data_IF_164592568432
#
_entry.id   IF_164592568432
#
_cell.length_a   1.000
_cell.length_b   1.000
_cell.length_c   1.000
_cell.angle_alpha   90.00
_cell.angle_beta   90.00
_cell.angle_gamma   90.00
#
_symmetry.space_group_name_H-M   'P 1'
#
loop_
_entity.id
_entity.type
_entity.pdbx_description
1 polymer ?
#
# COMPACT_ATOMS: atom_id res chain seq x y z
N UNK A 1 10.39 -29.73 2.36
CA UNK A 1 9.34 -30.07 2.27
C UNK A 1 8.06 -29.99 1.17
N UNK A 2 7.00 -31.01 0.79
CA UNK A 2 6.93 -31.00 -0.57
C UNK A 2 5.07 -30.70 -0.25
N UNK A 3 5.00 -29.18 -0.54
CA UNK A 3 3.96 -28.80 -0.43
C UNK A 3 3.18 -29.29 -2.01
N UNK A 4 2.33 -30.01 -1.85
CA UNK A 4 1.36 -30.65 -2.32
C UNK A 4 0.07 -29.51 -2.29
N UNK A 5 0.60 -28.25 -3.22
CA UNK A 5 -0.33 -27.30 -2.88
C UNK A 5 -1.29 -27.07 -4.23
N UNK A 6 -2.69 -26.78 -4.30
CA UNK A 6 -3.25 -26.80 -4.80
C UNK A 6 -2.88 -25.21 -5.82
N UNK A 7 -3.72 -25.58 -7.16
CA UNK A 7 -3.28 -24.21 -8.22
C UNK A 7 -3.40 -23.39 -7.97
N UNK A 8 -3.69 -22.31 -6.72
CA UNK A 8 -4.85 -20.97 -6.05
C UNK A 8 -3.79 -21.06 -4.78
N UNK A 9 -2.97 -21.56 -4.42
CA UNK A 9 -2.37 -21.60 -3.14
C UNK A 9 -1.21 -20.61 -3.44
N UNK A 10 -1.23 -19.39 -4.35
CA UNK A 10 -0.27 -18.29 -4.43
C UNK A 10 -0.36 -17.34 -3.58
N UNK A 11 0.99 -16.67 -3.18
CA UNK A 11 0.69 -15.22 -2.09
C UNK A 11 -0.70 -14.23 -2.33
N UNK A 12 -1.18 -14.27 -3.56
CA UNK A 12 -2.69 -13.39 -4.20
C UNK A 12 -3.39 -14.00 -3.23
N UNK A 13 -4.10 -15.76 -3.16
CA UNK A 13 -4.77 -16.27 -2.50
C UNK A 13 -5.16 -15.68 -1.26
N UNK A 14 -3.74 -15.59 -0.58
CA UNK A 14 -3.75 -15.61 0.92
C UNK A 14 -4.09 -13.86 1.49
N UNK A 15 -4.01 -12.55 0.56
CA UNK A 15 -4.42 -11.67 0.55
C UNK A 15 -5.71 -10.92 0.20
N UNK A 16 -6.35 -12.56 -0.64
CA UNK A 16 -7.69 -12.51 -1.03
C UNK A 16 -7.79 -11.22 -2.30
N UNK A 17 -6.23 -11.05 -3.28
CA UNK A 17 -6.60 -10.35 -4.28
C UNK A 17 -6.46 -8.63 -4.27
N UNK A 18 -5.77 -8.23 -2.87
CA UNK A 18 -5.51 -7.29 -2.77
C UNK A 18 -4.73 -6.38 -3.59
N UNK A 19 -4.68 -5.28 -4.44
CA UNK A 19 -3.76 -4.67 -4.69
C UNK A 19 -3.46 -3.69 -3.88
N UNK A 20 -2.63 -3.21 -2.42
CA UNK A 20 -2.07 -2.51 -1.97
C UNK A 20 -0.84 -2.21 -1.89
N UNK A 21 -0.34 -1.03 -1.17
CA UNK A 21 0.85 -0.54 -1.11
C UNK A 21 0.64 0.73 0.13
N UNK A 22 1.61 0.32 0.90
CA UNK A 22 1.62 1.03 2.28
C UNK A 22 2.85 2.11 2.20
N UNK A 23 2.92 3.52 2.93
CA UNK A 23 4.08 4.15 2.66
C UNK A 23 4.50 4.24 3.98
N UNK A 24 4.06 2.85 5.14
CA UNK A 24 4.33 2.89 6.49
C UNK A 24 6.02 2.58 6.61
N UNK A 25 6.21 2.04 5.54
CA UNK A 25 8.40 1.53 5.58
C UNK A 25 9.34 3.10 5.14
N UNK A 26 8.32 3.96 4.75
CA UNK A 26 9.39 5.02 4.14
C UNK A 26 10.23 5.97 4.77
N UNK A 27 10.29 6.23 6.71
CA UNK A 27 11.38 5.64 7.03
C UNK A 27 12.71 5.42 7.22
N UNK A 28 11.97 3.74 7.06
CA UNK A 28 13.33 2.38 6.79
C UNK A 28 14.25 2.52 5.81
N UNK A 29 13.27 2.99 4.63
CA UNK A 29 13.53 3.45 3.05
C UNK A 29 14.88 4.63 3.40
N UNK A 30 14.32 5.57 3.59
CA UNK A 30 15.17 6.80 3.84
C UNK A 30 16.07 6.46 4.98
N UNK A 31 15.88 5.83 6.16
CA UNK A 31 17.49 5.21 6.48
C UNK A 31 18.40 4.20 6.11
N UNK A 32 17.73 3.47 5.08
CA UNK A 32 18.40 2.14 4.54
C UNK A 32 19.37 2.83 3.16
N UNK A 33 18.59 3.47 2.57
CA UNK A 33 19.24 3.84 0.71
C UNK A 33 19.15 5.56 0.71
N UNK A 34 19.01 6.35 1.85
CA UNK A 34 18.95 7.79 1.48
C UNK A 34 17.76 8.13 0.99
N UNK A 35 17.58 9.33 1.26
CA UNK A 35 16.32 10.34 1.13
C UNK A 35 15.94 10.17 -0.47
N UNK A 36 16.65 10.48 -1.29
CA UNK A 36 16.34 10.46 -2.67
C UNK A 36 16.20 9.24 -3.21
N UNK A 37 16.72 8.28 -2.69
CA UNK A 37 16.31 6.68 -3.28
C UNK A 37 15.47 6.07 -2.61
N UNK A 38 14.88 6.64 -1.48
CA UNK A 38 13.54 6.36 -1.12
C UNK A 38 12.67 6.53 -1.39
N UNK A 39 12.66 7.95 -1.68
CA UNK A 39 11.90 8.48 -2.90
C UNK A 39 11.66 8.30 -4.10
N UNK A 40 12.53 7.96 -4.95
CA UNK A 40 12.50 6.54 -6.48
C UNK A 40 11.78 5.51 -5.74
N UNK A 41 11.86 4.63 -5.02
CA UNK A 41 11.51 3.52 -4.33
C UNK A 41 10.05 3.72 -3.77
N UNK A 42 9.67 4.66 -3.19
CA UNK A 42 8.19 4.73 -2.96
C UNK A 42 7.61 5.32 -3.95
N UNK A 43 7.98 6.16 -4.79
CA UNK A 43 7.61 6.15 -5.96
C UNK A 43 7.28 5.08 -7.32
N UNK A 44 8.03 4.45 -7.49
CA UNK A 44 7.90 3.17 -8.01
C UNK A 44 6.78 1.89 -7.44
N UNK A 45 6.98 2.18 -6.32
CA UNK A 45 6.34 1.12 -5.39
C UNK A 45 4.50 1.43 -5.79
N UNK A 46 4.21 2.94 -5.60
CA UNK A 46 3.22 3.45 -5.51
C UNK A 46 2.10 3.49 -6.62
N UNK A 47 3.51 3.23 -8.03
CA UNK A 47 3.17 3.32 -9.26
C UNK A 47 2.81 2.16 -9.92
N UNK A 48 2.71 1.17 -9.13
CA UNK A 48 2.06 -0.84 -9.15
C UNK A 48 0.61 -0.44 -9.42
N UNK A 49 0.11 0.40 -8.55
CA UNK A 49 -1.17 0.34 -8.39
C UNK A 49 -1.77 0.94 -9.39
N UNK A 50 -2.14 2.52 -10.28
CA UNK A 50 -2.82 2.33 -11.27
C UNK A 50 -2.21 1.88 -12.48
N UNK A 51 -1.29 1.16 -12.69
CA UNK A 51 -0.69 0.57 -13.59
C UNK A 51 -1.41 -0.99 -13.94
N UNK A 52 -1.58 -1.44 -12.36
CA UNK A 52 -2.24 -2.82 -12.47
C UNK A 52 -3.91 -2.51 -12.55
N UNK A 53 -4.44 -1.34 -12.33
CA UNK A 53 -5.23 -0.87 -12.66
C UNK A 53 -5.98 -1.17 -14.31
N UNK A 54 -4.94 -0.12 -14.76
CA UNK A 54 -5.40 0.04 -15.94
C UNK A 54 -5.26 -1.30 -16.98
N UNK A 55 -4.06 -2.16 -16.23
CA UNK A 55 -4.08 -3.62 -16.96
C UNK A 55 -5.28 -4.22 -17.11
N UNK A 56 -6.07 -4.06 -15.63
CA UNK A 56 -6.87 -5.21 -15.55
C UNK A 56 -8.35 -4.67 -16.29
N UNK A 57 -8.14 -2.88 -16.50
CA UNK A 57 -9.63 -2.41 -17.20
C UNK A 57 -9.58 -2.59 -18.38
N UNK A 58 -7.83 -2.61 -19.62
CA UNK A 58 -7.98 -2.72 -20.96
C UNK A 58 -7.72 -4.01 -21.49
N UNK A 59 -7.36 -5.16 -20.49
CA UNK A 59 -6.99 -6.45 -20.99
C UNK A 59 -8.29 -6.73 -21.08
N UNK A 60 -8.97 -7.13 -22.51
CA UNK A 60 -10.13 -8.09 -22.20
C UNK A 60 -9.83 -9.54 -21.61
N UNK A 61 -8.84 -10.28 -22.02
CA UNK A 61 -8.49 -11.91 -21.41
C UNK A 61 -8.55 -11.40 -20.03
N UNK A 62 -8.02 -10.37 -19.14
CA UNK A 62 -7.98 -9.99 -18.07
C UNK A 62 -9.27 -9.26 -17.06
N UNK A 63 -10.22 -8.78 -17.92
CA UNK A 63 -11.36 -8.08 -17.49
C UNK A 63 -12.06 -8.86 -17.50
N UNK A 64 -12.33 -9.73 -18.51
CA UNK A 64 -13.32 -11.31 -18.12
C UNK A 64 -13.80 -12.10 -16.93
N UNK A 65 -12.37 -12.01 -16.48
CA UNK A 65 -12.28 -12.77 -15.36
C UNK A 65 -11.81 -12.46 -14.00
N UNK A 66 -11.96 -10.93 -14.32
CA UNK A 66 -11.22 -10.17 -12.85
C UNK A 66 -12.68 -9.52 -12.48
N UNK A 67 -12.75 -8.55 -11.08
CA UNK A 67 -13.78 -7.48 -10.77
C UNK A 67 -12.70 -6.91 -9.63
N UNK A 68 -12.24 -6.06 -10.70
CA UNK A 68 -11.49 -4.73 -9.78
C UNK A 68 -12.04 -3.86 -9.49
N UNK A 69 -12.36 -3.37 -8.00
CA UNK A 69 -13.00 -2.26 -7.66
C UNK A 69 -11.74 -1.42 -6.58
N UNK A 70 -12.26 -0.20 -6.50
CA UNK A 70 -11.10 0.56 -5.74
C UNK A 70 -12.10 0.87 -4.77
N UNK A 71 -11.52 0.70 -3.28
CA UNK A 71 -11.62 0.78 -2.12
C UNK A 71 -10.87 1.24 -1.16
N UNK A 72 -10.93 2.03 -0.14
CA UNK A 72 -10.08 2.03 1.24
C UNK A 72 -9.97 1.13 2.17
N UNK A 73 -8.39 1.16 2.49
CA UNK A 73 -7.36 0.52 3.60
C UNK A 73 -7.41 1.12 4.34
N UNK A 74 -7.62 0.44 5.54
CA UNK A 74 -7.24 1.11 6.63
C UNK A 74 -6.05 0.29 7.79
N UNK A 75 -5.11 0.70 8.02
CA UNK A 75 -4.33 0.57 9.17
C UNK A 75 -4.75 0.74 10.24
N UNK A 76 -4.74 -0.52 11.19
CA UNK A 76 -5.29 -0.32 12.64
C UNK A 76 -4.25 -0.74 13.71
N UNK A 77 -4.24 -0.13 14.63
CA UNK A 77 -3.11 -0.05 15.70
C UNK A 77 -3.50 -0.43 17.16
N UNK A 78 -3.33 -1.70 17.65
CA UNK A 78 -4.04 -1.70 18.71
C UNK A 78 -2.94 -1.35 19.90
N UNK A 79 -1.75 -0.48 19.79
CA UNK A 79 -0.75 0.25 20.69
C UNK A 79 -0.67 1.21 20.09
N UNK A 80 -0.50 2.24 21.21
CA UNK A 80 -0.03 3.88 20.73
C UNK A 80 1.37 4.06 20.54
N UNK A 81 2.57 3.14 20.87
CA UNK A 81 3.93 3.05 20.42
C UNK A 81 3.61 3.15 19.13
N UNK A 82 3.59 1.85 18.12
CA UNK A 82 3.20 1.30 16.53
C UNK A 82 2.27 2.68 16.42
N UNK A 83 1.47 3.05 16.49
CA UNK A 83 0.28 4.25 16.05
C UNK A 83 1.51 5.36 16.54
N UNK A 84 2.27 5.63 17.04
CA UNK A 84 3.27 7.10 17.08
C UNK A 84 4.27 6.74 15.77
N UNK A 85 4.50 5.95 16.10
CA UNK A 85 5.54 5.20 14.71
C UNK A 85 5.22 5.60 13.69
N UNK A 86 4.10 5.02 13.27
CA UNK A 86 3.33 4.99 11.78
C UNK A 86 3.02 6.33 11.21
N UNK A 87 2.60 7.45 12.46
CA UNK A 87 2.03 8.39 12.04
C UNK A 87 3.41 9.61 11.73
N UNK A 88 4.64 9.53 12.53
CA UNK A 88 5.94 9.60 12.36
C UNK A 88 6.32 9.40 11.32
N UNK A 89 6.04 7.74 10.49
CA UNK A 89 6.35 7.91 9.43
C UNK A 89 6.00 8.55 8.09
N UNK A 90 4.47 8.41 7.89
CA UNK A 90 3.54 9.08 7.64
C UNK A 90 3.76 10.87 7.35
N UNK A 91 4.23 11.29 8.40
CA UNK A 91 4.65 12.76 8.14
C UNK A 91 5.61 12.56 7.09
N UNK A 92 6.90 12.16 7.52
CA UNK A 92 8.09 12.21 6.95
C UNK A 92 7.64 12.11 5.87
N UNK A 93 6.90 11.18 5.46
CA UNK A 93 6.65 10.89 3.69
C UNK A 93 6.30 12.20 3.08
N UNK A 94 4.63 12.77 3.67
CA UNK A 94 3.80 13.66 3.12
C UNK A 94 4.93 15.08 3.05
N UNK A 95 6.42 15.02 4.02
CA UNK A 95 6.63 16.41 3.85
C UNK A 95 7.65 16.03 2.20
N UNK A 96 8.10 14.73 2.33
CA UNK A 96 9.06 14.57 0.87
C UNK A 96 8.49 14.46 0.11
N UNK A 97 6.98 14.14 -0.10
CA UNK A 97 6.20 13.79 -1.67
C UNK A 97 4.85 14.29 -1.15
N UNK A 98 4.78 15.44 -1.28
CA UNK A 98 3.37 15.92 -0.90
C UNK A 98 2.37 15.65 -2.18
N UNK A 99 3.02 15.94 -3.06
CA UNK A 99 1.77 14.98 -4.36
C UNK A 99 1.17 13.89 -4.18
N UNK A 100 2.39 12.82 -3.93
CA UNK A 100 1.82 11.45 -3.87
C UNK A 100 0.84 11.30 -2.59
N UNK A 101 1.06 12.34 -1.36
CA UNK A 101 0.62 12.15 -0.30
C UNK A 101 -0.67 12.02 0.30
N UNK A 102 -1.63 12.88 -0.79
CA UNK A 102 -2.60 13.49 -1.00
C UNK A 102 -3.74 12.52 -0.35
N UNK A 103 -3.49 11.11 -0.65
CA UNK A 103 -4.40 9.96 -0.18
C UNK A 103 -4.53 9.91 0.94
N UNK A 104 -3.34 9.91 1.82
CA UNK A 104 -3.16 9.33 3.09
C UNK A 104 -3.48 10.11 4.26
N UNK A 105 -3.71 9.38 5.23
CA UNK A 105 -4.65 10.11 6.37
C UNK A 105 -4.34 9.17 7.51
N UNK A 106 -4.26 9.63 8.67
CA UNK A 106 -4.25 9.08 10.17
C UNK A 106 -5.20 9.77 11.27
N UNK A 107 -5.47 9.03 11.18
CA UNK A 107 -7.23 9.55 12.39
C UNK A 107 -6.99 8.91 13.65
N UNK A 108 -6.68 9.77 15.13
CA UNK A 108 -6.89 9.32 16.55
C UNK A 108 -8.62 8.96 16.60
N UNK A 109 -8.96 7.86 17.56
CA UNK A 109 -10.55 7.85 17.78
C UNK A 109 -10.89 8.52 18.92
N UNK A 110 -11.54 9.79 18.42
CA UNK A 110 -12.46 10.55 18.50
C UNK A 110 -13.80 11.19 17.43
N UNK A 111 -13.04 10.89 15.88
CA UNK A 111 -13.63 11.38 14.93
C UNK A 111 -13.65 10.56 13.62
N UNK A 112 -14.18 9.13 13.32
CA UNK A 112 -13.77 8.81 11.95
C UNK A 112 -15.24 9.41 11.39
N UNK A 113 -15.01 10.82 10.78
CA UNK A 113 -16.25 11.01 9.92
C UNK A 113 -16.43 10.11 9.00
N UNK A 114 -17.41 9.66 8.23
CA UNK A 114 -17.50 8.47 6.78
C UNK A 114 -17.90 10.09 5.92
#
# INVERSE_FOLDING_TARGET
>A
MLEARDACSGATGRNGGHLLETVLEYLDFKKAVGQKAAIKLTRFRLGHLPEMEELARTRPEIRKDSQLRRVEFISVYFDEESFKAAVHSLAEFKKDMPQESTAFASHTGEKLTK
#
